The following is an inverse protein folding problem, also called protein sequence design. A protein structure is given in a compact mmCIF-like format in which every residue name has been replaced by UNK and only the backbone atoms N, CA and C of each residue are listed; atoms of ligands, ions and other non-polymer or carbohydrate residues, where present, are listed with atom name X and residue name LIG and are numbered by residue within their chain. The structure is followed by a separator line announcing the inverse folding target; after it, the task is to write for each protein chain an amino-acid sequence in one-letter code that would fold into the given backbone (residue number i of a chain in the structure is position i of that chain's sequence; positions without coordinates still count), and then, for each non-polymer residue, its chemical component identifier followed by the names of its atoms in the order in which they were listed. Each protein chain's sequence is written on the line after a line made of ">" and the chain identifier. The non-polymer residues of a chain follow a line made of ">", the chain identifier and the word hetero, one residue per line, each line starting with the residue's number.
data_IF_004388050561
#
_entry.id   IF_004388050561
#
_cell.length_a   1.000
_cell.length_b   1.000
_cell.length_c   1.000
_cell.angle_alpha   90.00
_cell.angle_beta   90.00
_cell.angle_gamma   90.00
#
_symmetry.space_group_name_H-M   'P 1'
#
loop_
_entity.id
_entity.type
_entity.pdbx_description
1 polymer ?
#
# COMPACT_ATOMS: atom_id res chain seq x y z
N UNK A 1 25.56 44.80 -59.65
CA UNK A 1 24.53 43.94 -59.31
C UNK A 1 24.35 43.57 -58.00
N UNK A 2 25.29 44.02 -57.00
CA UNK A 2 24.13 44.18 -55.84
C UNK A 2 22.73 43.72 -55.79
N UNK A 3 22.99 42.25 -54.89
CA UNK A 3 21.96 42.22 -53.62
C UNK A 3 22.52 41.48 -52.39
N UNK A 4 22.32 41.76 -51.28
CA UNK A 4 22.72 41.38 -50.05
C UNK A 4 21.84 40.44 -49.36
N UNK A 5 22.01 39.77 -49.24
CA UNK A 5 21.16 38.78 -47.90
C UNK A 5 22.22 38.36 -46.89
N UNK A 6 22.29 39.00 -46.05
CA UNK A 6 22.88 38.85 -45.06
C UNK A 6 22.27 37.51 -43.99
N UNK A 7 23.14 36.42 -43.33
CA UNK A 7 22.16 35.35 -42.89
C UNK A 7 22.00 36.11 -41.38
N UNK A 8 21.07 37.01 -41.02
CA UNK A 8 20.67 37.25 -39.57
C UNK A 8 21.00 36.06 -38.63
N UNK A 9 22.45 35.16 -38.04
CA UNK A 9 22.72 34.53 -37.42
C UNK A 9 22.36 34.90 -35.78
N UNK A 10 20.39 34.48 -35.41
CA UNK A 10 20.21 35.37 -34.13
C UNK A 10 21.17 34.57 -33.25
N UNK A 11 21.62 34.90 -32.38
CA UNK A 11 22.35 34.87 -30.72
C UNK A 11 20.51 34.65 -30.45
N UNK A 12 20.22 33.30 -30.24
CA UNK A 12 18.92 32.54 -29.32
C UNK A 12 20.00 32.66 -27.79
N UNK A 13 20.06 33.65 -27.20
CA UNK A 13 20.03 33.75 -25.68
C UNK A 13 19.78 32.52 -24.77
N UNK A 14 20.60 31.41 -24.29
CA UNK A 14 20.69 30.46 -23.34
C UNK A 14 19.58 30.63 -22.04
N UNK A 15 18.82 31.95 -21.90
CA UNK A 15 17.87 31.87 -20.71
C UNK A 15 16.61 31.41 -21.36
N UNK A 16 15.98 30.58 -22.18
CA UNK A 16 15.02 30.19 -22.85
C UNK A 16 14.86 28.72 -22.73
N UNK A 17 15.81 28.11 -22.30
CA UNK A 17 16.26 26.67 -21.92
C UNK A 17 15.40 26.88 -20.73
N UNK A 18 13.69 26.12 -20.15
CA UNK A 18 13.18 25.41 -19.07
C UNK A 18 14.31 24.67 -18.66
N UNK A 19 14.95 25.02 -17.34
CA UNK A 19 15.68 24.40 -15.94
C UNK A 19 14.95 23.03 -16.27
N UNK A 20 15.34 21.85 -16.94
CA UNK A 20 15.39 20.65 -16.09
C UNK A 20 13.78 20.09 -15.53
N UNK A 21 12.70 20.63 -15.91
CA UNK A 21 11.24 20.59 -15.48
C UNK A 21 10.65 19.14 -16.06
N UNK A 22 11.73 18.05 -15.60
CA UNK A 22 11.22 16.73 -15.74
C UNK A 22 11.90 16.05 -14.52
N UNK A 23 11.95 16.52 -13.65
CA UNK A 23 11.92 15.87 -11.99
C UNK A 23 10.56 14.58 -12.29
N UNK A 24 11.13 13.86 -12.89
CA UNK A 24 10.88 12.16 -12.73
C UNK A 24 9.52 12.07 -11.84
N UNK A 25 8.37 12.23 -12.12
CA UNK A 25 6.94 11.44 -11.90
C UNK A 25 7.42 10.12 -12.33
N UNK A 26 8.81 9.40 -12.31
CA UNK A 26 8.76 7.85 -12.56
C UNK A 26 7.80 7.90 -11.83
N UNK A 27 6.63 7.67 -11.51
CA UNK A 27 5.66 6.18 -11.51
C UNK A 27 5.74 5.41 -10.33
N UNK A 28 5.16 6.01 -9.43
CA UNK A 28 5.15 5.20 -8.15
C UNK A 28 3.94 3.47 -8.47
N UNK A 29 3.38 3.78 -9.88
CA UNK A 29 2.80 2.84 -10.74
C UNK A 29 3.26 1.46 -10.59
N UNK A 30 4.25 1.22 -10.37
CA UNK A 30 5.09 -0.62 -10.74
C UNK A 30 5.15 -0.78 -9.14
N UNK A 31 5.09 -0.32 -8.39
CA UNK A 31 5.25 -1.04 -6.40
C UNK A 31 3.44 -1.63 -6.20
N UNK A 32 2.41 -1.36 -7.53
CA UNK A 32 1.14 -1.66 -6.58
C UNK A 32 0.62 -2.82 -6.94
N UNK A 33 1.15 -4.04 -7.67
CA UNK A 33 0.63 -5.49 -7.97
C UNK A 33 1.55 -6.73 -8.17
N UNK A 34 2.42 -6.42 -7.28
CA UNK A 34 3.38 -7.38 -7.33
C UNK A 34 3.31 -8.41 -6.05
N UNK A 35 2.63 -8.11 -4.96
CA UNK A 35 2.10 -9.27 -4.00
C UNK A 35 1.11 -9.13 -3.92
N UNK A 36 0.35 -10.44 -3.76
CA UNK A 36 -0.60 -11.15 -4.03
C UNK A 36 -1.24 -11.99 -2.54
N UNK A 37 -1.86 -11.18 -1.44
CA UNK A 37 -2.63 -12.19 -0.30
C UNK A 37 -3.87 -13.28 -0.77
N UNK A 38 -4.21 -14.25 0.22
CA UNK A 38 -4.83 -14.79 0.42
C UNK A 38 -6.01 -14.07 1.82
N UNK A 39 -6.87 -13.73 1.36
CA UNK A 39 -8.33 -13.54 2.18
C UNK A 39 -8.17 -14.32 3.05
N UNK A 40 -8.20 -13.55 4.81
CA UNK A 40 -8.62 -14.43 5.69
C UNK A 40 -9.76 -15.31 6.10
N UNK A 41 -10.83 -14.38 5.61
CA UNK A 41 -12.14 -14.94 5.66
C UNK A 41 -12.64 -15.50 4.57
N UNK A 42 -12.53 -15.91 3.65
CA UNK A 42 -13.14 -16.47 2.41
C UNK A 42 -11.94 -17.16 1.72
N UNK A 43 -10.66 -16.61 1.82
CA UNK A 43 -9.60 -17.75 1.32
C UNK A 43 -8.85 -17.07 -0.12
N UNK A 44 -10.08 -15.98 -0.70
CA UNK A 44 -9.76 -15.13 -2.20
C UNK A 44 -8.44 -14.88 -2.16
N UNK A 45 -7.62 -14.67 -3.35
CA UNK A 45 -6.49 -14.02 -3.63
C UNK A 45 -7.28 -12.28 -3.75
N UNK A 46 -6.35 -11.20 -3.62
CA UNK A 46 -6.68 -10.08 -3.60
C UNK A 46 -5.25 -9.37 -3.59
N UNK A 47 -4.74 -7.92 -4.24
CA UNK A 47 -3.49 -7.41 -4.58
C UNK A 47 -3.12 -6.92 -3.02
N UNK A 48 -2.34 -6.63 -2.62
CA UNK A 48 -1.82 -6.39 -1.53
C UNK A 48 -1.55 -5.19 -1.54
N UNK A 49 -1.12 -4.51 -2.41
CA UNK A 49 -0.73 -3.36 -2.75
C UNK A 49 -2.07 -2.46 -3.85
N UNK A 50 -2.71 -0.96 -3.80
CA UNK A 50 -3.47 -0.57 -4.00
C UNK A 50 -5.02 -1.06 -3.12
N UNK A 51 -5.19 -2.17 -2.75
CA UNK A 51 -6.68 -2.20 -1.79
C UNK A 51 -6.76 -1.64 -0.53
N UNK A 52 -7.53 -0.90 -0.46
CA UNK A 52 -8.03 -0.27 0.85
C UNK A 52 -8.18 -1.07 2.22
N UNK A 53 -8.81 -2.67 2.07
CA UNK A 53 -9.15 -3.29 2.83
C UNK A 53 -8.03 -4.58 2.87
N UNK A 54 -6.85 -4.46 2.62
CA UNK A 54 -6.04 -5.35 3.11
C UNK A 54 -6.28 -5.84 4.59
N UNK A 55 -6.03 -7.44 5.58
CA UNK A 55 -5.54 -8.43 3.91
C UNK A 55 -6.56 -8.94 3.48
N UNK A 56 -7.99 -8.48 3.52
CA UNK A 56 -9.26 -8.66 3.11
C UNK A 56 -9.26 -8.38 1.37
N UNK A 57 -10.10 -9.52 0.78
CA UNK A 57 -10.30 -9.20 -0.43
C UNK A 57 -11.25 -8.15 -0.50
N UNK A 58 -12.24 -7.33 0.14
CA UNK A 58 -13.42 -6.81 0.53
C UNK A 58 -13.74 -6.08 2.07
N UNK A 59 -14.16 -5.18 1.76
CA UNK A 59 -15.05 -4.37 2.84
C UNK A 59 -15.71 -4.95 3.97
N UNK A 60 -16.46 -5.82 2.83
CA UNK A 60 -17.54 -6.92 3.26
C UNK A 60 -16.82 -8.13 4.49
N UNK A 61 -16.27 -8.59 3.67
CA UNK A 61 -15.04 -9.79 4.51
C UNK A 61 -14.28 -9.10 5.62
N UNK A 62 -13.85 -8.12 5.55
CA UNK A 62 -13.54 -7.01 6.87
C UNK A 62 -14.20 -6.73 8.33
N UNK A 63 -15.69 -6.48 7.57
CA UNK A 63 -16.41 -6.72 8.60
C UNK A 63 -17.04 -7.91 9.15
N UNK A 64 -17.04 -8.60 8.11
CA UNK A 64 -17.76 -9.89 8.75
C UNK A 64 -16.33 -10.67 9.72
N UNK A 65 -15.14 -10.03 9.48
CA UNK A 65 -14.33 -10.87 10.39
C UNK A 65 -14.28 -10.45 12.01
N UNK A 66 -14.19 -8.95 11.50
CA UNK A 66 -14.86 -8.00 13.09
C UNK A 66 -15.55 -8.55 13.67
N UNK A 67 -16.71 -8.84 13.33
CA UNK A 67 -17.91 -9.27 13.62
C UNK A 67 -17.45 -10.45 14.23
N UNK A 68 -17.03 -11.67 13.74
CA UNK A 68 -16.74 -12.60 14.72
C UNK A 68 -15.60 -12.51 15.94
N UNK A 69 -14.60 -11.51 16.02
CA UNK A 69 -13.87 -11.08 16.96
C UNK A 69 -14.74 -10.69 18.53
N UNK A 70 -16.04 -9.56 17.59
CA UNK A 70 -16.60 -9.05 18.53
C UNK A 70 -18.04 -10.44 19.25
N UNK A 71 -18.04 -11.31 18.33
CA UNK A 71 -18.88 -12.39 19.09
C UNK A 71 -17.69 -13.78 19.58
N UNK A 72 -16.75 -13.08 19.97
CA UNK A 72 -15.71 -14.38 20.75
C UNK A 72 -15.77 -15.59 19.79
N UNK A 73 -16.29 -15.56 18.24
CA UNK A 73 -15.88 -17.25 17.61
C UNK A 73 -14.32 -17.46 17.43
N UNK A 74 -13.24 -16.27 17.65
CA UNK A 74 -12.02 -16.44 17.67
C UNK A 74 -11.05 -16.97 19.27
N UNK A 75 -10.90 -18.14 18.98
CA UNK A 75 -10.13 -18.56 20.65
C UNK A 75 -8.73 -19.33 20.34
N UNK A 76 -8.18 -18.75 21.31
CA UNK A 76 -6.77 -19.90 21.54
C UNK A 76 -6.72 -20.95 22.72
N UNK A 77 -6.89 -21.95 22.43
CA UNK A 77 -7.00 -23.31 23.20
C UNK A 77 -5.74 -22.83 24.40
N UNK A 78 -6.53 -22.82 25.55
CA UNK A 78 -5.30 -22.56 26.55
C UNK A 78 -5.06 -23.60 27.18
N UNK A 79 -4.15 -24.43 27.95
CA UNK A 79 -3.56 -25.34 28.92
C UNK A 79 -4.67 -25.54 29.25
N UNK A 80 -5.13 -27.28 30.11
CA UNK A 80 -6.48 -26.89 30.84
C UNK A 80 -6.16 -26.34 32.35
N UNK A 81 -7.27 -25.63 32.57
CA UNK A 81 -7.47 -25.28 33.59
C UNK A 81 -6.62 -26.39 35.06
N UNK A 82 -5.84 -25.97 35.56
CA UNK A 82 -5.17 -26.22 36.78
C UNK A 82 -5.58 -26.01 37.63
N UNK A 83 -6.65 -26.93 38.41
CA UNK A 83 -7.84 -26.57 39.49
C UNK A 83 -6.92 -25.15 40.84
N UNK A 84 -7.53 -24.34 40.41
CA UNK A 84 -6.90 -22.87 41.63
C UNK A 84 -6.72 -23.19 42.98
N UNK A 85 -6.61 -24.28 42.83
CA UNK A 85 -6.69 -24.52 45.20
C UNK A 85 -5.42 -24.04 45.96
N UNK A 86 -4.68 -23.58 44.56
CA UNK A 86 -3.03 -23.63 45.70
C UNK A 86 -2.49 -21.56 45.97
N UNK A 87 -3.46 -20.94 44.85
CA UNK A 87 -3.15 -19.39 45.23
C UNK A 87 -3.12 -18.43 46.34
N UNK A 88 -3.49 -19.21 47.34
CA UNK A 88 -3.45 -18.31 48.61
C UNK A 88 -2.74 -19.12 50.35
N UNK A 89 -1.22 -18.98 49.63
CA UNK A 89 -0.58 -19.25 50.81
C UNK A 89 0.70 -18.59 51.11
N UNK A 90 0.88 -16.94 51.17
CA UNK A 90 2.11 -15.92 51.51
C UNK A 90 1.83 -15.56 52.85
N UNK A 91 2.15 -16.31 53.67
CA UNK A 91 2.38 -15.51 55.29
C UNK A 91 3.44 -14.71 54.67
#
# INVERSE_FOLDING_TARGET
>A
MRSPLGVLFGFMPLWLLPCRTTWIAMTDEHKTSLLTVRCPRCGRRAPYYGNPDRPFCSDRCRRIDLGAWADEDYRIPGPAAIDDEFADKSD
#
